data_IF_070561601058
#
_entry.id   IF_070561601058
#
_cell.length_a   1.000
_cell.length_b   1.000
_cell.length_c   1.000
_cell.angle_alpha   90.00
_cell.angle_beta   90.00
_cell.angle_gamma   90.00
#
_symmetry.space_group_name_H-M   'P 1'
#
loop_
_entity.id
_entity.type
_entity.pdbx_description
1 polymer ?
#
# COMPACT_ATOMS: atom_id res chain seq x y z
N UNK A 1 -24.89 -0.91 82.37
CA UNK A 1 -25.59 -1.14 83.60
C UNK A 1 -27.09 -1.18 83.85
N UNK A 2 -27.56 -1.77 84.17
CA UNK A 2 -29.62 -1.99 84.48
C UNK A 2 -30.11 -0.61 84.61
N UNK A 3 -30.74 -0.18 84.30
CA UNK A 3 -31.15 0.98 84.79
C UNK A 3 -32.30 0.92 85.89
N UNK A 4 -33.03 -0.12 85.78
CA UNK A 4 -34.07 -0.12 86.50
C UNK A 4 -33.85 -0.72 87.96
N UNK A 5 -32.51 -1.20 87.94
CA UNK A 5 -31.45 -1.63 89.15
C UNK A 5 -30.86 -0.74 90.30
N UNK A 6 -30.62 0.66 89.35
CA UNK A 6 -30.49 1.73 90.08
C UNK A 6 -31.37 2.56 90.30
N UNK A 7 -32.49 2.47 89.81
CA UNK A 7 -33.97 3.23 90.42
C UNK A 7 -34.20 2.80 91.14
N UNK A 8 -34.47 1.27 91.40
CA UNK A 8 -35.02 0.68 92.86
C UNK A 8 -33.93 0.81 93.77
N UNK A 9 -32.29 1.08 93.73
CA UNK A 9 -31.34 1.40 95.13
C UNK A 9 -31.77 2.29 95.40
N UNK A 10 -32.45 3.67 94.75
CA UNK A 10 -32.25 4.85 95.09
C UNK A 10 -33.95 5.07 96.07
N UNK A 11 -34.44 4.18 95.42
CA UNK A 11 -36.10 4.12 96.24
C UNK A 11 -35.99 3.20 97.55
N UNK A 12 -34.96 2.58 97.31
CA UNK A 12 -34.82 2.26 99.12
C UNK A 12 -34.41 2.91 99.84
N UNK A 13 -33.25 3.72 99.51
CA UNK A 13 -32.82 5.15 100.02
C UNK A 13 -33.89 6.13 100.41
N UNK A 14 -34.94 5.99 99.67
CA UNK A 14 -35.69 7.15 99.93
C UNK A 14 -36.90 6.81 101.09
N UNK A 15 -37.27 5.37 101.73
CA UNK A 15 -37.99 5.54 102.42
C UNK A 15 -37.45 5.74 104.19
N UNK A 16 -36.29 6.57 104.25
CA UNK A 16 -35.67 6.55 105.38
C UNK A 16 -35.02 7.94 105.70
N UNK A 17 -35.47 8.54 104.59
CA UNK A 17 -35.28 10.03 105.04
C UNK A 17 -36.48 10.95 103.85
N UNK A 18 -37.11 12.16 104.57
CA UNK A 18 -38.58 12.19 104.16
C UNK A 18 -38.49 12.97 102.81
N UNK A 19 -39.62 12.58 102.20
CA UNK A 19 -40.01 12.74 100.92
C UNK A 19 -39.38 13.82 100.13
N UNK A 20 -39.68 15.55 100.68
CA UNK A 20 -39.01 16.83 99.52
C UNK A 20 -37.59 16.66 99.31
N UNK A 21 -37.00 15.68 100.27
CA UNK A 21 -35.42 15.73 99.76
C UNK A 21 -35.00 14.56 98.76
N UNK A 22 -35.75 13.54 98.70
CA UNK A 22 -35.68 12.68 97.92
C UNK A 22 -36.25 12.93 96.32
N UNK A 23 -37.50 13.50 96.11
CA UNK A 23 -37.96 13.87 94.63
C UNK A 23 -36.90 14.94 93.93
N UNK A 24 -36.51 15.63 94.96
CA UNK A 24 -35.53 16.75 94.33
C UNK A 24 -33.99 16.00 93.92
N UNK A 25 -33.79 15.36 94.70
CA UNK A 25 -32.03 14.32 94.64
C UNK A 25 -32.81 12.78 93.20
N UNK A 26 -34.10 12.83 92.93
CA UNK A 26 -34.18 11.75 91.40
C UNK A 26 -34.38 12.77 90.37
N UNK A 27 -35.03 14.21 90.62
CA UNK A 27 -35.12 15.43 89.49
C UNK A 27 -33.58 15.24 88.73
N UNK A 28 -32.38 15.28 90.33
CA UNK A 28 -31.12 16.08 89.67
C UNK A 28 -30.03 15.20 88.97
N UNK A 29 -30.82 13.68 89.65
CA UNK A 29 -30.63 12.12 88.64
C UNK A 29 -30.53 12.17 87.25
N UNK A 30 -31.83 12.18 86.92
CA UNK A 30 -32.77 12.32 85.94
C UNK A 30 -31.75 13.49 84.90
N UNK A 31 -31.91 14.42 85.18
CA UNK A 31 -31.01 15.56 84.35
C UNK A 31 -29.91 15.01 84.23
N UNK A 32 -28.91 15.00 85.07
CA UNK A 32 -27.77 14.37 84.71
C UNK A 32 -27.56 12.72 84.10
N UNK A 33 -28.31 12.13 84.25
CA UNK A 33 -28.53 11.31 82.77
C UNK A 33 -28.79 11.33 81.59
N UNK A 34 -29.59 12.25 81.63
CA UNK A 34 -30.37 12.96 80.43
C UNK A 34 -28.83 13.47 79.87
N UNK A 35 -28.59 14.37 80.18
CA UNK A 35 -26.94 15.17 79.90
C UNK A 35 -26.12 14.02 79.71
N UNK A 36 -25.55 13.67 80.56
CA UNK A 36 -24.68 11.95 80.20
C UNK A 36 -25.38 11.01 79.07
N UNK A 37 -26.39 10.98 78.62
CA UNK A 37 -27.05 9.98 77.78
C UNK A 37 -27.01 11.09 75.96
N UNK A 38 -27.47 11.90 76.26
CA UNK A 38 -27.20 13.29 75.13
C UNK A 38 -25.39 13.11 74.49
N UNK A 39 -24.52 13.49 75.90
CA UNK A 39 -22.93 13.46 76.01
C UNK A 39 -22.48 11.98 74.72
N UNK A 40 -22.99 11.04 75.43
CA UNK A 40 -23.10 9.17 74.80
C UNK A 40 -23.28 9.36 73.47
N UNK A 41 -24.56 10.01 73.22
CA UNK A 41 -25.09 9.79 71.64
C UNK A 41 -23.87 10.53 70.79
N UNK A 42 -23.68 11.69 70.89
CA UNK A 42 -22.77 12.52 70.56
C UNK A 42 -21.60 12.32 70.19
N UNK A 43 -20.81 11.75 71.24
CA UNK A 43 -19.70 10.76 71.14
C UNK A 43 -19.83 9.22 69.95
N UNK A 44 -20.53 8.85 70.32
CA UNK A 44 -20.78 7.61 69.03
C UNK A 44 -20.75 8.36 67.37
N UNK A 45 -22.03 9.63 67.44
CA UNK A 45 -22.24 10.25 66.39
C UNK A 45 -20.76 10.12 65.76
N UNK A 46 -20.23 11.27 66.41
CA UNK A 46 -18.61 11.54 66.47
C UNK A 46 -17.63 10.50 65.68
N UNK A 47 -18.07 9.53 66.33
CA UNK A 47 -16.93 8.30 66.21
C UNK A 47 -17.30 7.51 64.93
N UNK A 48 -18.65 7.78 64.66
CA UNK A 48 -19.39 7.21 63.09
C UNK A 48 -18.98 7.70 62.06
N UNK A 49 -19.11 9.46 62.17
CA UNK A 49 -18.66 10.34 60.89
C UNK A 49 -16.84 9.72 61.00
N UNK A 50 -16.55 10.08 62.34
CA UNK A 50 -14.78 10.11 62.10
C UNK A 50 -14.18 8.44 61.60
N UNK A 51 -14.73 7.32 61.49
CA UNK A 51 -14.82 6.07 61.40
C UNK A 51 -15.13 6.44 59.38
N UNK A 52 -16.30 7.07 59.01
CA UNK A 52 -16.62 6.93 57.71
C UNK A 52 -15.70 7.83 56.69
N UNK A 53 -15.28 9.00 57.80
CA UNK A 53 -14.28 10.01 57.15
C UNK A 53 -12.79 9.02 56.61
N UNK A 54 -12.31 8.39 57.81
CA UNK A 54 -11.23 7.64 57.57
C UNK A 54 -11.52 6.29 56.79
N UNK A 55 -12.64 5.79 56.51
CA UNK A 55 -12.92 4.73 55.26
C UNK A 55 -12.78 5.60 53.90
N UNK A 56 -13.24 6.63 53.75
CA UNK A 56 -13.22 7.70 52.70
C UNK A 56 -11.82 7.79 52.32
N UNK A 57 -10.93 8.65 52.98
CA UNK A 57 -9.69 8.71 52.94
C UNK A 57 -8.96 7.71 52.61
N UNK A 58 -9.16 6.06 52.88
CA UNK A 58 -8.39 5.10 52.63
C UNK A 58 -8.91 4.87 50.91
N UNK A 59 -10.06 4.94 50.87
CA UNK A 59 -10.52 5.12 49.17
C UNK A 59 -9.88 5.43 48.67
N UNK A 60 -10.20 6.78 48.62
CA UNK A 60 -9.40 7.77 48.01
C UNK A 60 -7.68 7.67 47.68
N UNK A 61 -7.32 7.17 48.62
CA UNK A 61 -5.88 6.21 48.67
C UNK A 61 -5.57 5.87 47.47
N UNK A 62 -6.68 4.25 47.76
CA UNK A 62 -6.81 3.63 46.62
C UNK A 62 -6.88 3.62 45.34
N UNK A 63 -8.02 4.25 44.95
CA UNK A 63 -8.44 5.21 44.02
C UNK A 63 -7.01 5.84 43.33
N UNK A 64 -6.80 6.99 43.90
CA UNK A 64 -5.47 7.74 43.48
C UNK A 64 -4.03 6.53 42.73
N UNK A 65 -4.37 5.12 43.68
CA UNK A 65 -3.15 4.91 43.04
C UNK A 65 -3.25 3.82 42.29
N UNK A 66 -4.70 3.16 42.25
CA UNK A 66 -5.17 3.06 40.46
C UNK A 66 -5.15 3.47 39.75
N UNK A 67 -5.34 4.95 39.34
CA UNK A 67 -5.73 5.86 38.60
C UNK A 67 -3.97 6.14 38.05
N UNK A 68 -3.04 6.14 39.15
CA UNK A 68 -1.55 6.23 38.69
C UNK A 68 -1.29 5.34 37.79
N UNK A 69 -1.42 4.03 38.59
CA UNK A 69 -1.16 2.69 37.26
C UNK A 69 -1.35 2.55 35.98
N UNK A 70 -2.93 3.16 36.09
CA UNK A 70 -3.54 3.20 34.80
C UNK A 70 -2.91 4.18 33.42
N UNK A 71 -2.51 4.97 34.40
CA UNK A 71 -1.69 6.62 33.79
C UNK A 71 -0.61 6.19 33.11
N UNK A 72 0.12 5.27 33.93
CA UNK A 72 2.01 4.96 34.15
C UNK A 72 1.85 4.06 32.76
N UNK A 73 0.91 2.84 33.16
CA UNK A 73 0.62 1.50 31.45
C UNK A 73 0.23 2.61 30.30
N UNK A 74 -0.68 3.80 30.35
CA UNK A 74 -1.20 4.12 29.27
C UNK A 74 -0.38 4.95 28.62
N UNK A 75 1.08 5.62 29.47
CA UNK A 75 2.02 6.04 29.31
C UNK A 75 3.34 5.39 28.42
N UNK A 76 3.42 4.16 28.96
CA UNK A 76 4.20 2.98 28.26
C UNK A 76 3.41 2.54 27.20
N UNK A 77 2.12 2.41 26.89
CA UNK A 77 1.35 2.15 25.75
C UNK A 77 1.19 3.08 24.12
N UNK A 78 1.46 4.40 24.98
CA UNK A 78 1.26 5.50 23.69
C UNK A 78 2.95 5.60 23.38
N UNK A 79 4.01 5.48 24.19
CA UNK A 79 5.10 5.60 23.57
C UNK A 79 5.95 4.41 22.73
N UNK A 80 5.62 2.96 23.41
CA UNK A 80 5.48 2.12 22.30
C UNK A 80 5.21 2.45 21.04
N UNK A 81 3.56 2.93 20.95
CA UNK A 81 2.99 3.14 19.71
C UNK A 81 3.63 4.23 18.74
N UNK A 82 4.49 5.30 19.60
CA UNK A 82 5.10 6.17 19.08
C UNK A 82 6.51 6.00 18.20
N UNK A 83 7.01 5.34 19.21
CA UNK A 83 8.24 4.33 18.57
C UNK A 83 8.03 3.33 17.40
N UNK A 84 6.82 2.55 17.29
CA UNK A 84 6.22 1.89 16.53
C UNK A 84 6.35 2.36 14.77
N UNK A 85 5.53 3.64 15.42
CA UNK A 85 4.78 4.93 14.45
C UNK A 85 6.65 4.95 13.47
N UNK A 86 7.27 5.72 14.42
CA UNK A 86 8.98 6.34 13.95
C UNK A 86 9.84 5.03 12.95
N UNK A 87 9.67 3.88 13.57
CA UNK A 87 10.08 3.28 12.95
C UNK A 87 9.50 2.67 11.50
N UNK A 88 7.84 2.74 11.10
CA UNK A 88 7.72 2.59 10.20
C UNK A 88 7.41 3.77 9.35
N UNK A 89 7.52 5.20 9.90
CA UNK A 89 7.87 5.85 9.12
C UNK A 89 9.34 6.07 8.17
N UNK A 90 10.42 5.57 8.93
CA UNK A 90 11.20 5.59 8.25
C UNK A 90 12.28 4.71 7.42
N UNK A 91 11.49 3.45 7.56
CA UNK A 91 11.15 2.30 6.26
C UNK A 91 10.36 2.74 5.51
N UNK A 92 9.15 3.36 5.54
CA UNK A 92 8.67 4.55 4.03
C UNK A 92 9.23 5.24 4.18
N UNK A 93 10.09 6.30 4.22
CA UNK A 93 10.86 6.94 3.65
C UNK A 93 12.11 5.86 2.76
N UNK A 94 12.66 5.55 3.40
CA UNK A 94 13.86 4.57 3.28
C UNK A 94 12.67 3.80 1.60
N UNK A 95 11.83 3.49 1.42
CA UNK A 95 11.25 2.93 0.42
C UNK A 95 11.02 3.86 -0.72
N UNK A 96 10.19 5.23 -0.27
CA UNK A 96 10.12 5.87 -1.11
C UNK A 96 11.03 6.65 -1.82
N UNK A 97 12.32 6.46 -0.76
CA UNK A 97 13.89 7.54 -1.47
C UNK A 97 14.14 6.35 -2.76
N UNK A 98 14.00 4.98 -2.78
CA UNK A 98 14.27 3.98 -3.19
C UNK A 98 13.71 4.11 -4.58
N UNK A 99 11.91 3.92 -4.20
CA UNK A 99 11.24 4.00 -5.62
C UNK A 99 11.55 5.57 -6.11
N UNK A 100 11.76 6.48 -6.30
CA UNK A 100 11.94 7.75 -6.48
C UNK A 100 13.20 7.88 -7.37
N UNK A 101 14.30 7.09 -6.62
CA UNK A 101 15.74 7.30 -7.48
C UNK A 101 15.37 6.02 -8.47
N UNK A 102 14.61 5.12 -8.79
CA UNK A 102 14.18 4.68 -9.83
C UNK A 102 13.64 4.58 -10.57
N UNK A 103 12.48 5.84 -10.08
CA UNK A 103 11.10 6.85 -11.28
C UNK A 103 12.27 7.45 -11.93
N UNK A 104 13.62 8.21 -11.11
CA UNK A 104 14.27 9.69 -12.09
C UNK A 104 15.24 8.65 -12.83
N UNK A 105 15.84 7.65 -12.48
CA UNK A 105 16.90 6.59 -13.40
C UNK A 105 15.99 6.66 -14.55
N UNK A 106 14.41 6.00 -14.15
CA UNK A 106 13.51 5.08 -15.92
C UNK A 106 13.16 7.07 -16.86
N UNK A 107 13.05 8.26 -15.94
CA UNK A 107 12.74 9.24 -16.52
C UNK A 107 13.76 9.48 -17.19
N UNK A 108 15.30 9.40 -16.75
CA UNK A 108 16.77 10.01 -17.36
C UNK A 108 16.80 9.07 -18.37
N UNK A 109 16.35 8.05 -18.65
CA UNK A 109 16.34 7.05 -19.82
C UNK A 109 15.54 7.38 -20.60
N UNK A 110 14.05 7.80 -20.33
CA UNK A 110 13.06 8.42 -21.71
C UNK A 110 13.01 9.49 -22.03
N UNK A 111 13.73 10.52 -21.47
CA UNK A 111 14.01 11.85 -22.05
C UNK A 111 15.38 11.58 -22.52
N UNK A 112 16.39 10.60 -22.77
CA UNK A 112 17.17 10.39 -23.58
C UNK A 112 16.81 9.69 -25.09
N UNK A 113 16.22 9.13 -24.93
CA UNK A 113 15.08 8.32 -25.82
C UNK A 113 14.25 8.86 -26.70
N UNK A 114 13.38 9.97 -26.07
CA UNK A 114 12.87 10.92 -26.34
C UNK A 114 13.43 12.35 -27.40
N UNK A 115 14.79 12.46 -26.80
CA UNK A 115 15.75 12.80 -27.26
C UNK A 115 16.47 12.57 -29.26
N UNK A 116 16.64 11.26 -29.14
CA UNK A 116 17.49 10.43 -29.88
C UNK A 116 16.03 10.23 -31.04
N UNK A 117 14.82 9.94 -30.03
CA UNK A 117 14.09 9.96 -31.43
C UNK A 117 13.56 11.10 -32.24
N UNK A 118 13.73 12.35 -31.26
CA UNK A 118 13.53 13.79 -32.38
C UNK A 118 14.82 14.44 -33.29
N UNK A 119 15.74 13.56 -32.85
CA UNK A 119 17.38 14.04 -33.64
C UNK A 119 17.12 12.88 -35.07
N UNK A 120 16.58 11.59 -34.59
CA UNK A 120 16.43 10.14 -35.74
C UNK A 120 15.75 11.26 -36.61
N UNK A 121 13.98 11.71 -35.89
CA UNK A 121 13.06 12.40 -37.25
C UNK A 121 13.59 13.46 -38.01
N UNK A 122 14.50 14.11 -37.62
CA UNK A 122 14.99 15.37 -37.87
C UNK A 122 16.08 15.26 -38.88
N UNK A 123 16.77 14.25 -38.46
CA UNK A 123 17.31 13.51 -40.05
C UNK A 123 17.14 12.73 -40.89
N UNK A 124 16.27 11.61 -40.76
CA UNK A 124 15.46 11.06 -41.63
C UNK A 124 14.53 11.72 -42.34
N UNK A 125 13.85 13.55 -42.24
CA UNK A 125 13.59 14.14 -43.37
C UNK A 125 12.01 13.61 -42.74
N UNK A 126 11.38 12.90 -41.41
CA UNK A 126 10.53 12.57 -41.56
C UNK A 126 8.92 13.31 -41.47
N UNK A 127 7.68 13.64 -42.52
CA UNK A 127 6.41 14.08 -43.17
C UNK A 127 6.00 14.07 -41.49
N UNK A 128 6.01 13.86 -40.43
CA UNK A 128 5.48 14.27 -39.71
C UNK A 128 4.98 16.06 -38.89
N UNK A 129 5.91 16.75 -39.73
CA UNK A 129 6.15 17.91 -39.07
C UNK A 129 4.06 18.68 -39.83
N UNK A 130 3.71 18.58 -40.60
CA UNK A 130 2.60 19.31 -40.80
C UNK A 130 1.44 18.39 -39.99
N UNK A 131 1.45 17.24 -39.21
CA UNK A 131 0.79 16.86 -38.63
C UNK A 131 0.84 17.55 -36.93
N UNK A 132 2.18 17.43 -36.82
CA UNK A 132 2.25 18.55 -35.56
C UNK A 132 1.95 19.94 -35.47
N UNK A 133 2.27 20.63 -36.77
CA UNK A 133 1.36 21.83 -37.02
C UNK A 133 -0.18 22.08 -37.05
N UNK A 134 -0.75 20.97 -37.01
CA UNK A 134 -2.36 20.56 -37.08
C UNK A 134 -2.58 20.89 -35.56
N UNK A 135 -1.57 19.99 -34.74
CA UNK A 135 -2.10 19.80 -33.19
C UNK A 135 -1.74 21.04 -32.13
N UNK A 136 -1.07 22.28 -32.99
CA UNK A 136 -0.75 23.76 -32.34
C UNK A 136 0.03 23.68 -30.75
N UNK A 137 0.74 22.53 -30.95
CA UNK A 137 1.52 22.12 -29.36
C UNK A 137 2.82 22.41 -30.26
N UNK A 138 3.90 22.69 -29.20
CA UNK A 138 5.20 23.01 -29.29
C UNK A 138 5.57 21.36 -30.04
N UNK A 139 6.89 21.76 -31.02
CA UNK A 139 8.13 20.84 -31.89
C UNK A 139 8.31 19.94 -30.68
N UNK A 140 8.62 20.20 -29.71
CA UNK A 140 9.46 18.97 -28.67
C UNK A 140 8.39 17.11 -28.33
N UNK A 141 9.46 16.71 -28.40
CA UNK A 141 8.71 15.60 -28.50
C UNK A 141 7.95 15.09 -26.98
N UNK A 142 6.70 15.41 -26.39
CA UNK A 142 6.37 14.46 -25.37
C UNK A 142 5.66 13.15 -25.09
N UNK A 143 5.52 12.93 -24.63
CA UNK A 143 4.72 11.37 -24.00
C UNK A 143 3.69 11.17 -25.06
N UNK A 144 2.93 12.15 -24.89
CA UNK A 144 1.95 12.25 -25.89
C UNK A 144 2.16 12.35 -27.59
N UNK A 145 3.16 12.59 -27.83
CA UNK A 145 3.72 12.97 -29.56
C UNK A 145 4.54 11.58 -29.70
N UNK A 146 5.05 11.27 -29.00
CA UNK A 146 6.27 10.19 -29.44
C UNK A 146 5.78 8.91 -30.19
N UNK A 147 4.48 8.85 -30.02
CA UNK A 147 3.83 7.40 -30.50
C UNK A 147 3.63 7.69 -31.78
N UNK A 148 3.32 9.11 -32.07
CA UNK A 148 3.15 9.54 -33.52
C UNK A 148 4.62 9.57 -34.07
N UNK A 149 5.66 9.83 -33.56
CA UNK A 149 7.05 9.87 -34.28
C UNK A 149 7.73 8.72 -34.13
N UNK A 150 7.29 7.84 -33.47
CA UNK A 150 8.30 6.69 -34.22
C UNK A 150 6.96 5.63 -34.91
N UNK A 151 6.00 6.02 -35.41
CA UNK A 151 5.46 5.22 -36.44
C UNK A 151 5.60 5.50 -37.46
N UNK A 152 6.19 7.45 -37.82
CA UNK A 152 6.69 7.87 -38.79
C UNK A 152 7.84 7.35 -39.23
N UNK A 153 8.68 7.42 -38.25
CA UNK A 153 10.33 6.63 -38.52
C UNK A 153 9.83 5.19 -38.94
N UNK A 154 9.00 4.59 -38.10
CA UNK A 154 8.68 3.26 -38.59
C UNK A 154 8.46 2.85 -40.30
N UNK A 155 7.71 3.88 -40.66
CA UNK A 155 7.43 3.95 -42.20
C UNK A 155 8.40 4.39 -42.71
N UNK A 156 9.03 5.39 -42.98
CA UNK A 156 10.51 5.69 -43.15
C UNK A 156 11.59 5.21 -42.96
N UNK A 157 11.76 3.89 -42.06
CA UNK A 157 13.04 2.96 -41.90
C UNK A 157 12.25 2.06 -43.12
N UNK A 158 10.87 1.53 -42.93
CA UNK A 158 10.69 0.57 -44.07
C UNK A 158 10.68 0.73 -45.60
N UNK A 159 10.71 2.11 -45.81
CA UNK A 159 10.40 2.95 -47.43
C UNK A 159 12.09 2.76 -47.77
N UNK A 160 13.47 3.04 -46.68
CA UNK A 160 14.74 2.48 -46.74
C UNK A 160 14.99 1.36 -47.21
N UNK A 161 14.64 0.67 -46.15
CA UNK A 161 14.60 -1.01 -46.83
C UNK A 161 14.13 -1.43 -47.91
N UNK A 162 13.33 -0.78 -48.14
CA UNK A 162 13.04 -1.45 -49.35
C UNK A 162 13.31 -0.96 -50.97
N UNK A 163 14.07 0.50 -50.65
CA UNK A 163 15.14 1.13 -51.62
C UNK A 163 16.34 -0.09 -51.42
N UNK A 164 16.89 -0.06 -50.48
CA UNK A 164 18.18 -0.88 -50.65
C UNK A 164 18.10 -2.27 -51.02
N UNK A 165 16.83 -2.78 -50.61
CA UNK A 165 16.20 -4.07 -51.33
C UNK A 165 16.56 -4.29 -53.08
N UNK A 166 16.12 -3.10 -53.66
CA UNK A 166 15.60 -2.82 -54.99
C UNK A 166 17.04 -2.49 -55.42
N UNK A 167 17.62 -1.93 -54.67
CA UNK A 167 19.49 -1.67 -55.11
C UNK A 167 19.78 -2.90 -55.22
N UNK A 168 20.25 -3.68 -54.53
CA UNK A 168 21.24 -4.92 -54.32
C UNK A 168 20.27 -5.50 -55.16
N UNK A 169 18.87 -5.58 -55.59
CA UNK A 169 18.29 -6.50 -56.56
C UNK A 169 19.01 -6.38 -57.78
N UNK A 170 19.10 -4.90 -58.46
CA UNK A 170 19.45 -4.18 -59.46
C UNK A 170 20.73 -4.42 -59.72
N UNK A 171 21.93 -4.60 -58.52
CA UNK A 171 23.07 -4.91 -58.52
C UNK A 171 23.42 -6.17 -59.17
N UNK A 172 22.79 -7.28 -58.47
CA UNK A 172 23.07 -8.63 -58.75
C UNK A 172 22.57 -8.83 -59.98
N UNK A 173 21.69 -8.19 -60.73
CA UNK A 173 21.23 -8.00 -62.01
C UNK A 173 21.97 -7.78 -63.28
N UNK A 174 23.13 -6.98 -62.95
CA UNK A 174 24.11 -5.94 -63.37
C UNK A 174 25.67 -7.24 -63.67
N UNK A 175 25.65 -7.70 -62.41
CA UNK A 175 26.38 -8.65 -62.02
C UNK A 175 26.17 -9.76 -63.19
N UNK A 176 24.54 -10.57 -63.25
CA UNK A 176 24.38 -11.43 -64.31
C UNK A 176 24.61 -10.94 -65.53
N UNK A 177 23.89 -9.96 -65.93
CA UNK A 177 24.52 -9.42 -67.59
C UNK A 177 25.93 -9.17 -67.99
N UNK A 178 26.44 -8.84 -67.09
CA UNK A 178 28.06 -8.79 -67.35
C UNK A 178 28.27 -10.23 -67.90
N UNK A 179 28.07 -11.13 -67.16
CA UNK A 179 28.28 -12.31 -67.22
C UNK A 179 28.11 -13.51 -68.47
N UNK A 180 26.94 -12.50 -69.32
CA UNK A 180 26.79 -13.01 -70.03
C UNK A 180 27.41 -12.74 -71.66
N UNK A 181 28.14 -13.83 -72.78
CA UNK A 181 29.11 -13.14 -73.55
C UNK A 181 28.18 -13.20 -74.67
N UNK A 182 28.36 -12.26 -75.90
CA UNK A 182 27.80 -11.61 -76.97
C UNK A 182 27.66 -12.46 -78.10
N UNK A 183 26.56 -13.04 -78.24
CA UNK A 183 26.07 -14.24 -79.33
C UNK A 183 25.98 -13.80 -80.38
N UNK A 184 27.21 -13.60 -81.47
CA UNK A 184 26.95 -13.75 -83.17
C UNK A 184 27.69 -14.53 -83.98
N UNK A 185 26.31 -14.95 -85.01
CA UNK A 185 26.54 -15.41 -85.79
C UNK A 185 26.93 -16.39 -86.61
N UNK A 186 25.71 -17.16 -87.12
CA UNK A 186 26.00 -18.32 -87.99
C UNK A 186 27.07 -18.56 -89.19
N UNK A 187 27.05 -19.62 -89.00
CA UNK A 187 27.62 -20.81 -90.34
C UNK A 187 27.35 -21.77 -90.35
N UNK A 188 26.76 -22.73 -91.45
CA UNK A 188 26.05 -24.15 -91.95
C UNK A 188 27.30 -24.84 -92.64
N UNK A 189 27.81 -25.89 -93.07
CA UNK A 189 28.54 -27.09 -93.25
C UNK A 189 28.09 -28.79 -92.88
N UNK A 190 27.51 -28.99 -94.01
CA UNK A 190 27.38 -30.54 -94.56
C UNK A 190 28.16 -31.44 -93.86
N UNK A 191 28.12 -32.76 -93.62
CA UNK A 191 27.41 -33.93 -94.43
C UNK A 191 26.99 -34.93 -93.74
N UNK A 192 26.68 -36.42 -94.33
CA UNK A 192 25.08 -37.15 -93.41
C UNK A 192 26.16 -38.64 -93.70
N UNK A 193 25.37 -39.57 -93.02
CA UNK A 193 24.98 -40.98 -93.21
C UNK A 193 25.46 -41.92 -91.82
N UNK A 194 24.47 -42.63 -91.24
CA UNK A 194 23.92 -43.99 -91.49
C UNK A 194 22.98 -44.37 -90.27
N UNK A 195 21.68 -44.76 -90.48
CA UNK A 195 21.10 -45.67 -89.90
C UNK A 195 20.36 -46.62 -90.30
N UNK A 196 20.40 -47.55 -90.13
CA UNK A 196 18.62 -48.22 -89.14
C UNK A 196 18.06 -49.21 -88.35
N UNK A 197 17.56 -48.53 -87.29
CA UNK A 197 16.20 -49.55 -86.68
C UNK A 197 17.06 -50.45 -85.58
N UNK A 198 16.32 -51.11 -84.51
CA UNK A 198 14.68 -51.01 -84.25
C UNK A 198 14.83 -50.75 -83.01
N UNK A 199 13.28 -50.71 -81.85
CA UNK A 199 12.37 -50.90 -81.67
C UNK A 199 11.15 -50.61 -80.63
N UNK A 200 10.47 -50.21 -81.20
CA UNK A 200 8.76 -50.25 -80.19
C UNK A 200 8.76 -49.49 -78.71
N UNK A 201 8.06 -48.86 -78.58
CA UNK A 201 7.89 -48.46 -77.09
C UNK A 201 6.28 -49.29 -76.94
N UNK A 202 5.21 -49.27 -75.76
CA UNK A 202 5.25 -47.84 -74.83
C UNK A 202 5.26 -48.27 -73.51
N UNK A 203 4.88 -47.93 -72.47
CA UNK A 203 3.35 -47.56 -71.67
C UNK A 203 3.68 -46.24 -70.32
N UNK A 204 2.54 -45.33 -70.93
CA UNK A 204 2.32 -44.59 -69.50
C UNK A 204 1.08 -45.28 -68.54
N UNK A 205 0.05 -44.91 -67.28
CA UNK A 205 0.62 -43.63 -66.43
C UNK A 205 0.48 -44.85 -65.15
N UNK A 206 0.46 -44.08 -63.59
CA UNK A 206 -0.29 -43.20 -63.44
C UNK A 206 -0.10 -42.61 -61.69
N UNK A 207 -1.02 -41.40 -61.45
CA UNK A 207 -0.17 -40.96 -59.97
C UNK A 207 -1.90 -42.02 -58.71
N UNK A 208 -1.35 -41.31 -57.28
CA UNK A 208 -2.00 -41.57 -56.10
C UNK A 208 -1.12 -40.85 -55.40
N UNK A 209 -1.31 -39.80 -54.55
CA UNK A 209 -2.69 -39.50 -53.79
C UNK A 209 -3.01 -40.06 -52.92
N UNK A 210 -2.84 -39.98 -51.38
CA UNK A 210 -3.93 -39.48 -50.39
C UNK A 210 -2.66 -39.15 -49.02
N UNK A 211 -2.92 -38.10 -48.57
CA UNK A 211 -3.53 -37.38 -47.24
C UNK A 211 -3.61 -38.50 -45.90
N UNK A 212 -2.87 -37.25 -45.42
CA UNK A 212 -3.40 -37.37 -43.63
C UNK A 212 -2.85 -36.06 -42.91
N UNK A 213 -4.32 -35.17 -43.02
CA UNK A 213 -3.93 -34.21 -42.32
C UNK A 213 -4.80 -34.05 -40.87
N UNK A 214 -3.81 -34.27 -39.63
CA UNK A 214 -4.69 -34.52 -38.88
C UNK A 214 -4.09 -34.04 -37.05
N UNK A 215 -3.87 -32.91 -36.81
CA UNK A 215 -3.72 -32.56 -35.62
C UNK A 215 -4.23 -31.41 -34.59
N UNK A 216 -5.58 -31.74 -34.16
CA UNK A 216 -6.26 -30.70 -33.30
C UNK A 216 -6.99 -31.46 -32.37
#
# INVERSE_FOLDING_TARGET
MNISALHHRALQSSEFTGDDDVDKLIQEFNRREEENYALFNYVNEVNSELKNLNDNVKTLRVNIEDEKAKHEAKIEKEQDSIDSLKVNLEERRQAHAHLKAEYEKSRNVLDKLMRQIHELALTSNCDSLPLLKLLGRSVDVNESNSRLYIKSLETKILEIVDIVKIDEALQRQAEAKERTPPSTRRRAGRGPRRTPRERSAPTSPHPRADVLLAAS
#
